data_IF_830213834757
#
_entry.id   IF_830213834757
#
_cell.length_a   1.000
_cell.length_b   1.000
_cell.length_c   1.000
_cell.angle_alpha   90.00
_cell.angle_beta   90.00
_cell.angle_gamma   90.00
#
_symmetry.space_group_name_H-M   'P 1'
#
loop_
_entity.id
_entity.type
_entity.pdbx_description
1 polymer ?
#
# COMPACT_ATOMS: atom_id res chain seq x y z
N UNK A 1 -9.54 1.43 -5.61
CA UNK A 1 -9.05 2.70 -4.96
C UNK A 1 -7.69 2.60 -6.02
N UNK A 2 -7.13 3.25 -7.15
CA UNK A 2 -6.42 3.33 -8.22
C UNK A 2 -5.44 3.94 -7.68
N UNK A 3 -5.60 5.06 -6.52
CA UNK A 3 -4.66 5.89 -6.46
C UNK A 3 -3.42 5.81 -5.54
N UNK A 4 -2.95 4.08 -5.06
CA UNK A 4 -2.13 3.76 -3.86
C UNK A 4 -0.95 3.12 -5.16
N UNK A 5 -2.21 2.53 -6.18
CA UNK A 5 -1.57 1.10 -7.12
C UNK A 5 -0.70 2.24 -8.15
N UNK A 6 -1.44 3.29 -8.29
CA UNK A 6 -0.53 3.80 -9.68
C UNK A 6 0.71 4.76 -9.07
N UNK A 7 0.27 5.73 -7.57
CA UNK A 7 1.44 5.90 -6.85
C UNK A 7 2.90 5.27 -6.59
N UNK A 8 2.55 3.75 -6.60
CA UNK A 8 3.76 2.88 -6.04
C UNK A 8 4.14 2.35 -7.35
N UNK A 9 3.57 2.24 -8.91
CA UNK A 9 3.86 1.81 -9.97
C UNK A 9 4.98 3.07 -10.49
N UNK A 10 3.58 4.29 -10.35
CA UNK A 10 4.74 5.57 -10.52
C UNK A 10 6.08 5.91 -9.94
N UNK A 11 6.50 5.15 -8.88
CA UNK A 11 7.67 5.41 -8.14
C UNK A 11 8.92 3.89 -8.32
N UNK A 12 8.25 3.24 -9.33
CA UNK A 12 8.94 1.95 -10.32
C UNK A 12 8.85 0.71 -8.90
N UNK A 13 7.67 0.60 -8.69
CA UNK A 13 7.41 -0.69 -7.83
C UNK A 13 6.93 -1.39 -8.34
N UNK A 14 6.35 -2.87 -8.62
CA UNK A 14 5.59 -3.64 -9.28
C UNK A 14 4.80 -4.01 -8.37
N UNK A 15 3.48 -3.51 -8.87
CA UNK A 15 2.16 -3.94 -7.98
C UNK A 15 1.67 -5.13 -8.96
N UNK A 16 0.93 -6.71 -8.14
CA UNK A 16 0.04 -7.19 -8.53
C UNK A 16 -1.04 -7.58 -7.90
N UNK A 17 -2.22 -7.25 -9.03
CA UNK A 17 -3.75 -7.61 -7.65
C UNK A 17 -3.39 -9.43 -8.17
N UNK A 18 -4.34 -9.63 -6.81
CA UNK A 18 -4.51 -10.75 -6.20
C UNK A 18 -6.00 -10.87 -7.22
N UNK A 19 -6.14 -11.78 -7.60
CA UNK A 19 -8.06 -11.87 -7.78
C UNK A 19 -8.72 -12.03 -7.08
N UNK A 20 -9.44 -10.60 -7.19
CA UNK A 20 -10.53 -10.90 -5.52
C UNK A 20 -11.14 -12.22 -5.11
N UNK A 21 -10.87 -13.10 -3.35
CA UNK A 21 -10.81 -13.72 -3.06
C UNK A 21 -12.74 -13.71 -2.58
N UNK A 22 -13.67 -14.27 -3.10
CA UNK A 22 -15.15 -14.55 -3.36
C UNK A 22 -15.40 -14.92 -1.72
N UNK A 23 -14.25 -14.66 -0.42
CA UNK A 23 -14.59 -15.16 0.67
C UNK A 23 -14.98 -14.13 1.85
N UNK A 24 -15.76 -13.04 1.02
CA UNK A 24 -16.78 -12.32 1.65
C UNK A 24 -16.11 -11.44 2.76
N UNK A 25 -14.56 -11.09 2.82
CA UNK A 25 -14.09 -10.40 3.88
C UNK A 25 -14.08 -8.46 3.11
N UNK A 26 -14.51 -8.77 2.39
CA UNK A 26 -14.15 -6.93 1.45
C UNK A 26 -12.66 -6.56 1.97
N UNK A 27 -11.57 -7.38 1.87
CA UNK A 27 -10.31 -6.81 1.96
C UNK A 27 -9.65 -7.22 0.45
N UNK A 28 -9.45 -6.23 -0.16
CA UNK A 28 -8.82 -6.06 -1.64
C UNK A 28 -6.92 -6.35 -0.96
N UNK A 29 -6.28 -6.96 -1.47
CA UNK A 29 -4.44 -7.61 -1.38
C UNK A 29 -3.76 -7.27 -2.84
N UNK A 30 -2.98 -7.03 -2.67
CA UNK A 30 -2.10 -6.66 -3.79
C UNK A 30 -0.38 -7.01 -3.31
N UNK A 31 -0.24 -7.70 -4.19
CA UNK A 31 1.55 -7.81 -4.29
C UNK A 31 2.52 -6.96 -4.36
N UNK A 32 3.16 -6.35 -3.77
CA UNK A 32 4.06 -5.33 -4.14
C UNK A 32 5.63 -6.10 -3.84
N UNK A 33 6.38 -5.53 -4.68
CA UNK A 33 7.91 -5.56 -4.80
C UNK A 33 8.91 -4.47 -5.66
N UNK A 34 9.62 -4.19 -5.58
CA UNK A 34 11.03 -3.08 -5.85
C UNK A 34 12.00 -2.95 -5.32
N UNK A 35 12.94 -2.36 -5.05
CA UNK A 35 13.84 -2.61 -5.08
C UNK A 35 14.10 -0.73 -3.95
N UNK A 36 15.10 -0.81 -3.09
CA UNK A 36 15.48 0.27 -2.12
C UNK A 36 16.48 0.78 -2.62
N UNK A 37 16.62 2.00 -1.80
CA UNK A 37 18.07 2.65 -2.04
C UNK A 37 19.17 2.48 -2.35
N UNK A 38 19.76 0.91 -1.84
CA UNK A 38 20.69 0.10 -1.57
C UNK A 38 20.54 -0.74 -2.87
N UNK A 39 19.88 -0.76 -3.53
CA UNK A 39 19.18 -1.68 -4.93
C UNK A 39 18.99 -3.08 -3.82
N UNK A 40 18.74 -3.61 -2.62
CA UNK A 40 18.38 -4.51 -2.46
C UNK A 40 16.69 -4.64 -2.20
N UNK A 41 16.47 -6.07 -3.13
CA UNK A 41 15.12 -6.16 -3.15
C UNK A 41 14.10 -6.31 -1.81
N UNK A 42 13.24 -5.83 -2.03
CA UNK A 42 12.26 -6.03 -0.81
C UNK A 42 10.50 -6.65 -1.51
N UNK A 43 10.00 -6.81 -1.01
CA UNK A 43 8.74 -7.63 -1.88
C UNK A 43 7.55 -8.13 0.15
N UNK A 44 6.48 -8.02 -0.13
CA UNK A 44 5.63 -7.69 0.71
C UNK A 44 3.91 -7.68 -0.19
N UNK A 45 3.35 -7.31 0.49
CA UNK A 45 1.53 -6.87 0.62
C UNK A 45 1.15 -5.94 0.85
N UNK A 46 0.24 -5.35 0.27
CA UNK A 46 -0.86 -4.42 0.48
C UNK A 46 -2.14 -4.94 0.65
N UNK A 47 -2.45 -4.80 2.19
CA UNK A 47 -3.87 -5.26 2.12
C UNK A 47 -4.86 -3.99 2.51
N UNK A 48 -5.98 -3.73 1.75
CA UNK A 48 -7.04 -2.73 1.22
C UNK A 48 -8.13 -3.10 2.24
N UNK A 49 -8.57 -2.39 3.12
CA UNK A 49 -10.04 -2.75 4.22
C UNK A 49 -10.57 -1.80 4.00
N UNK A 50 -11.94 -1.93 3.45
CA UNK A 50 -12.75 -0.16 3.50
C UNK A 50 -13.68 -0.60 4.83
N UNK A 51 -13.73 0.35 5.39
CA UNK A 51 -14.57 0.68 6.61
C UNK A 51 -15.60 2.06 6.71
N UNK A 52 -16.67 1.67 7.20
CA UNK A 52 -17.48 2.94 7.42
C UNK A 52 -17.43 3.43 8.75
N UNK A 53 -17.32 4.49 9.48
CA UNK A 53 -17.63 4.60 10.47
C UNK A 53 -17.91 6.36 10.92
N UNK A 54 -19.18 6.21 11.59
CA UNK A 54 -19.95 7.64 11.80
C UNK A 54 -20.52 8.23 10.40
N UNK A 55 -20.86 7.52 9.50
CA UNK A 55 -20.91 8.14 8.12
C UNK A 55 -19.78 8.83 7.30
N UNK A 56 -18.28 8.75 7.74
CA UNK A 56 -17.45 8.47 7.00
C UNK A 56 -16.80 7.22 6.24
N UNK A 57 -16.41 7.22 5.20
CA UNK A 57 -15.74 6.39 4.70
C UNK A 57 -14.45 6.28 4.30
N UNK A 58 -14.29 5.32 4.87
CA UNK A 58 -12.30 5.14 4.20
C UNK A 58 -11.41 3.77 4.11
N UNK A 59 -10.55 3.74 4.20
CA UNK A 59 -9.94 2.51 3.62
C UNK A 59 -8.84 2.00 4.80
N UNK A 60 -8.65 1.24 5.53
CA UNK A 60 -7.24 0.32 5.88
C UNK A 60 -6.32 0.40 5.22
N UNK A 61 -5.07 0.53 4.80
CA UNK A 61 -4.34 0.17 3.97
C UNK A 61 -2.96 0.05 5.32
N UNK A 62 -3.11 -1.48 4.87
CA UNK A 62 -2.04 -2.11 5.71
C UNK A 62 -0.75 -2.49 5.03
N UNK A 63 0.64 -2.24 5.25
CA UNK A 63 1.60 -2.79 4.48
C UNK A 63 2.38 -4.05 5.32
N UNK A 64 2.19 -5.05 4.51
CA UNK A 64 2.80 -6.33 5.21
C UNK A 64 4.28 -6.63 4.49
N UNK A 65 5.65 -6.93 5.27
CA UNK A 65 6.55 -7.47 4.81
C UNK A 65 7.06 -8.94 4.60
N UNK A 66 7.57 -9.33 3.67
CA UNK A 66 7.92 -10.38 3.80
C UNK A 66 9.56 -10.80 3.32
N UNK A 67 10.26 -9.69 2.49
CA UNK A 67 11.76 -9.84 2.39
C UNK A 67 12.00 -8.06 2.10
N UNK A 68 13.24 -7.85 2.56
CA UNK A 68 13.87 -6.76 2.72
C UNK A 68 13.71 -5.75 3.94
N UNK A 69 14.80 -4.99 4.21
CA UNK A 69 15.08 -4.13 5.49
C UNK A 69 13.66 -3.63 5.96
N UNK A 70 13.43 -4.12 7.04
CA UNK A 70 11.88 -3.05 8.05
C UNK A 70 12.03 -1.73 8.09
N UNK A 71 13.20 -0.94 7.70
CA UNK A 71 13.56 -0.02 7.53
C UNK A 71 13.10 1.07 6.43
N UNK A 72 14.10 0.19 5.52
CA UNK A 72 13.84 0.78 3.65
C UNK A 72 11.85 0.68 3.44
N UNK A 73 11.16 -0.35 4.21
CA UNK A 73 10.07 -0.31 3.87
C UNK A 73 9.05 0.50 4.59
N UNK A 74 9.56 0.96 6.10
CA UNK A 74 9.19 2.31 6.44
C UNK A 74 9.05 3.44 5.78
N UNK A 75 10.68 3.60 5.67
CA UNK A 75 10.75 4.85 4.40
C UNK A 75 9.93 5.15 3.20
N UNK A 76 10.21 4.30 2.84
CA UNK A 76 9.10 3.62 1.18
C UNK A 76 7.30 3.92 2.02
N UNK A 77 7.18 3.19 2.75
CA UNK A 77 5.34 3.79 3.50
C UNK A 77 5.69 5.44 3.92
N UNK A 78 6.47 5.63 4.55
CA UNK A 78 6.41 7.38 4.71
C UNK A 78 6.38 8.01 3.97
N UNK A 79 7.36 7.98 2.51
CA UNK A 79 7.37 8.23 1.59
C UNK A 79 6.23 8.43 0.51
N UNK A 80 5.20 7.07 0.43
CA UNK A 80 3.81 7.39 0.01
C UNK A 80 3.10 8.46 0.52
N UNK A 81 3.12 8.44 1.80
CA UNK A 81 2.14 9.68 2.28
C UNK A 81 2.43 10.51 2.36
N UNK A 82 3.52 11.20 1.38
CA UNK A 82 3.39 12.87 1.41
C UNK A 82 3.73 13.00 -0.13
N UNK A 83 3.24 11.62 -1.33
CA UNK A 83 2.72 12.31 -2.38
C UNK A 83 1.72 13.18 -2.15
N UNK A 84 1.75 13.86 -3.51
CA UNK A 84 0.70 15.11 -3.79
C UNK A 84 -0.78 14.42 -4.19
N UNK A 85 -0.71 13.15 -4.39
CA UNK A 85 -1.62 12.44 -5.02
C UNK A 85 -2.51 11.77 -3.63
N UNK A 86 -1.34 11.21 -2.82
CA UNK A 86 -1.86 10.45 -1.25
C UNK A 86 -2.18 11.15 -0.54
N UNK A 87 -1.54 12.19 0.10
CA UNK A 87 -1.50 12.89 1.09
C UNK A 87 -2.77 13.87 1.31
N UNK A 88 -3.55 14.24 0.48
CA UNK A 88 -5.17 14.75 0.98
C UNK A 88 -5.83 13.78 1.69
N UNK A 89 -5.72 12.34 1.13
CA UNK A 89 -6.36 11.06 1.17
C UNK A 89 -6.14 10.34 2.57
N UNK A 90 -5.22 10.83 3.76
CA UNK A 90 -3.96 10.27 4.35
C UNK A 90 -4.69 10.95 5.72
N UNK A 91 -5.58 10.06 6.51
CA UNK A 91 -5.69 10.48 7.81
C UNK A 91 -5.02 10.79 8.89
N UNK A 92 -4.59 12.13 9.14
CA UNK A 92 -3.42 12.23 9.91
C UNK A 92 -3.91 12.88 11.48
N UNK A 93 -3.44 12.38 12.52
CA UNK A 93 -4.05 12.60 13.65
C UNK A 93 -3.36 14.25 14.00
#
# INVERSE_FOLDING_TARGET
MPIVKETLEGSGITCKETPQDDSGSGVRKMRVGGYDKRKLAFKGWVEIEHFSYRGMQGSFVVMQRDKGSPLSLRELWKGLLTFTAVAPHVLKK
#
